data_IF_674109697763
#
_entry.id   IF_674109697763
#
_cell.length_a   1.000
_cell.length_b   1.000
_cell.length_c   1.000
_cell.angle_alpha   90.00
_cell.angle_beta   90.00
_cell.angle_gamma   90.00
#
_symmetry.space_group_name_H-M   'P 1'
#
loop_
_entity.id
_entity.type
_entity.pdbx_description
1 polymer ?
#
# COMPACT_ATOMS: atom_id res chain seq x y z
N UNK A 1 9.67 42.92 -15.12
CA UNK A 1 9.51 41.48 -16.30
C UNK A 1 9.45 40.36 -15.87
N UNK A 2 9.05 39.72 -14.70
CA UNK A 2 8.72 38.48 -14.50
C UNK A 2 8.98 37.30 -15.34
N UNK A 3 10.35 36.57 -15.17
CA UNK A 3 10.58 35.00 -15.88
C UNK A 3 9.37 34.18 -15.06
N UNK A 4 8.45 33.68 -16.28
CA UNK A 4 7.56 32.04 -15.93
C UNK A 4 9.00 31.28 -16.04
N UNK A 5 9.32 30.93 -14.46
CA UNK A 5 10.24 29.58 -14.61
C UNK A 5 8.85 28.26 -15.09
N UNK A 6 8.31 27.81 -16.23
CA UNK A 6 7.31 26.65 -16.19
C UNK A 6 8.22 25.25 -15.50
N UNK A 7 7.82 25.06 -14.65
CA UNK A 7 8.26 23.66 -13.97
C UNK A 7 8.18 22.36 -15.67
N UNK A 8 8.95 21.97 -16.13
CA UNK A 8 8.69 20.92 -16.63
C UNK A 8 8.46 19.51 -15.62
N UNK A 9 7.06 19.41 -15.46
CA UNK A 9 6.71 18.19 -15.42
C UNK A 9 7.73 16.78 -15.62
N UNK A 10 8.21 16.21 -15.32
CA UNK A 10 8.78 15.04 -16.66
C UNK A 10 7.26 14.42 -17.35
N UNK A 11 7.13 14.20 -18.48
CA UNK A 11 6.32 13.69 -19.13
C UNK A 11 6.37 12.31 -18.80
N UNK A 12 5.88 11.50 -18.34
CA UNK A 12 6.45 10.28 -18.14
C UNK A 12 5.68 9.45 -19.42
N UNK A 13 6.49 8.49 -20.19
CA UNK A 13 6.05 8.01 -21.63
C UNK A 13 5.11 7.15 -21.31
N UNK A 14 4.23 7.08 -22.56
CA UNK A 14 2.78 6.57 -22.47
C UNK A 14 2.33 5.17 -22.12
N UNK A 15 3.82 4.58 -22.15
CA UNK A 15 3.89 3.01 -21.47
C UNK A 15 3.99 2.51 -20.47
N UNK A 16 3.91 3.86 -19.63
CA UNK A 16 4.10 3.82 -17.74
C UNK A 16 3.02 2.56 -17.23
N UNK A 17 3.34 1.38 -16.90
CA UNK A 17 2.13 0.67 -16.18
C UNK A 17 1.58 0.96 -14.38
N UNK A 18 1.17 0.28 -14.00
CA UNK A 18 0.78 0.74 -12.42
C UNK A 18 1.68 0.37 -11.43
N UNK A 19 2.42 -0.66 -12.28
CA UNK A 19 3.63 -0.96 -11.09
C UNK A 19 4.52 0.00 -11.23
N UNK A 20 5.07 0.76 -12.83
CA UNK A 20 6.04 1.69 -12.43
C UNK A 20 5.91 3.10 -12.08
N UNK A 21 4.55 3.46 -12.37
CA UNK A 21 4.19 4.06 -10.74
C UNK A 21 3.72 3.75 -9.44
N UNK A 22 3.82 2.75 -8.65
CA UNK A 22 4.16 2.27 -7.60
C UNK A 22 5.53 2.30 -7.39
N UNK A 23 6.77 1.51 -7.84
CA UNK A 23 7.80 1.80 -8.22
C UNK A 23 8.38 3.11 -7.72
N UNK A 24 8.25 4.06 -8.40
CA UNK A 24 8.52 5.87 -8.68
C UNK A 24 7.87 6.39 -7.51
N UNK A 25 6.58 5.94 -6.87
CA UNK A 25 6.26 6.63 -5.91
C UNK A 25 7.06 5.87 -4.39
N UNK A 26 7.65 4.90 -4.25
CA UNK A 26 8.15 4.39 -3.40
C UNK A 26 9.45 5.13 -3.10
N UNK A 27 10.26 5.19 -4.37
CA UNK A 27 11.29 5.66 -4.50
C UNK A 27 11.75 7.09 -4.33
N UNK A 28 10.41 7.75 -4.58
CA UNK A 28 9.98 9.19 -4.50
C UNK A 28 9.98 9.04 -2.25
N UNK A 29 9.28 8.46 -2.10
CA UNK A 29 8.76 8.11 -0.83
C UNK A 29 9.95 7.74 0.08
N UNK A 30 10.93 7.36 -0.22
CA UNK A 30 11.98 6.93 0.49
C UNK A 30 13.48 7.75 0.38
N UNK A 31 13.40 8.32 -0.94
CA UNK A 31 14.28 9.33 -0.83
C UNK A 31 13.57 10.78 0.12
N UNK A 32 12.74 10.39 0.93
CA UNK A 32 12.17 11.59 1.46
C UNK A 32 12.32 11.30 2.91
N UNK A 33 12.86 9.89 3.29
CA UNK A 33 12.72 9.41 4.57
C UNK A 33 14.17 9.98 4.92
N UNK A 34 14.57 10.26 6.38
CA UNK A 34 15.03 10.69 7.11
C UNK A 34 16.25 8.72 7.36
N UNK A 35 17.82 9.22 7.67
CA UNK A 35 18.30 8.24 7.75
C UNK A 35 18.01 7.19 8.74
N UNK A 36 18.30 5.89 9.07
CA UNK A 36 18.26 5.00 9.71
C UNK A 36 17.05 4.81 10.56
N UNK A 37 17.14 3.82 11.44
CA UNK A 37 15.66 3.30 12.06
C UNK A 37 14.63 4.27 11.67
N UNK A 38 14.41 5.57 12.10
CA UNK A 38 13.18 6.69 12.31
C UNK A 38 12.91 6.75 10.80
N UNK A 39 13.98 6.58 10.45
CA UNK A 39 13.18 6.99 8.26
C UNK A 39 13.02 5.73 8.04
N UNK A 40 12.61 4.44 8.39
CA UNK A 40 12.13 3.22 7.89
C UNK A 40 10.65 3.03 8.42
N UNK A 41 10.60 3.74 9.98
CA UNK A 41 9.40 3.73 10.44
C UNK A 41 8.38 4.47 9.58
N UNK A 42 8.94 5.70 9.59
CA UNK A 42 8.11 7.18 8.58
C UNK A 42 7.46 6.41 7.27
N UNK A 43 8.89 5.76 6.61
CA UNK A 43 8.47 5.36 5.17
C UNK A 43 7.35 4.25 5.04
N UNK A 44 7.39 3.27 6.27
CA UNK A 44 6.15 2.56 6.17
C UNK A 44 4.85 2.61 6.55
N UNK A 45 4.80 4.05 8.00
CA UNK A 45 4.36 4.69 7.94
C UNK A 45 3.04 5.16 7.07
N UNK A 46 3.73 5.81 6.01
CA UNK A 46 3.59 6.62 4.90
C UNK A 46 2.70 5.72 3.73
N UNK A 47 3.89 4.79 3.69
CA UNK A 47 3.25 3.68 2.23
C UNK A 47 2.41 2.80 2.88
N UNK A 48 2.31 2.62 4.16
CA UNK A 48 0.84 1.79 4.45
C UNK A 48 -0.40 2.64 4.61
N UNK A 49 -0.05 3.82 5.17
CA UNK A 49 -1.38 4.83 5.10
C UNK A 49 -1.77 4.81 3.24
N UNK A 50 -0.81 5.35 2.45
CA UNK A 50 -1.32 6.04 1.58
C UNK A 50 -2.03 5.01 0.38
N UNK A 51 -0.71 3.46 0.35
CA UNK A 51 -1.31 2.38 -0.27
C UNK A 51 -2.02 1.61 0.01
N UNK A 52 -2.08 1.05 1.39
CA UNK A 52 -2.91 0.34 1.90
C UNK A 52 -4.02 0.63 2.63
N UNK A 53 -4.17 1.78 3.40
CA UNK A 53 -5.20 2.76 3.86
C UNK A 53 -4.95 1.67 5.39
N UNK A 54 -3.83 1.48 5.52
CA UNK A 54 -3.40 0.98 7.08
C UNK A 54 -3.36 2.40 8.03
N UNK A 55 -4.50 2.92 9.04
CA UNK A 55 -4.33 3.62 9.61
C UNK A 55 -3.85 3.18 11.39
N UNK A 56 -2.63 3.65 11.70
CA UNK A 56 -2.71 2.94 13.08
C UNK A 56 -3.43 3.49 14.24
N UNK A 57 -4.12 4.68 14.24
CA UNK A 57 -4.94 4.91 15.07
C UNK A 57 -6.30 4.58 14.96
N UNK A 58 -6.80 3.59 13.97
CA UNK A 58 -7.63 2.78 14.25
C UNK A 58 -7.77 1.00 14.59
N UNK A 59 -6.37 0.97 14.97
CA UNK A 59 -5.42 -0.32 15.61
C UNK A 59 -6.68 -0.89 16.89
N UNK A 60 -6.89 0.34 17.35
CA UNK A 60 -7.92 0.21 18.99
C UNK A 60 -9.40 -0.11 18.28
N UNK A 61 -9.48 0.03 17.67
CA UNK A 61 -11.09 0.35 16.71
C UNK A 61 -11.17 -0.72 15.99
N UNK A 62 -11.36 -2.20 16.15
CA UNK A 62 -11.00 -3.22 15.31
C UNK A 62 -12.12 -3.28 14.00
N UNK A 63 -13.30 -2.60 13.77
CA UNK A 63 -14.57 -2.40 13.17
C UNK A 63 -14.24 -1.27 11.91
N UNK A 64 -13.25 -0.18 12.99
CA UNK A 64 -13.31 0.62 11.88
C UNK A 64 -11.71 0.08 11.17
N UNK A 65 -10.91 -0.65 11.23
CA UNK A 65 -9.55 -0.95 11.08
C UNK A 65 -10.02 -1.77 9.95
N UNK A 66 -11.05 -2.49 9.81
CA UNK A 66 -11.17 -3.19 9.09
C UNK A 66 -12.50 -3.21 7.78
N UNK A 67 -13.22 -2.00 8.15
CA UNK A 67 -13.98 -0.91 7.45
C UNK A 67 -13.07 -0.30 6.05
N UNK A 68 -11.66 0.20 6.66
CA UNK A 68 -10.71 0.93 6.08
C UNK A 68 -10.27 -0.31 4.66
N UNK A 69 -10.08 -1.23 5.27
CA UNK A 69 -9.86 -2.80 3.97
C UNK A 69 -10.77 -2.65 3.32
N UNK A 70 -12.40 -2.42 3.26
CA UNK A 70 -12.94 -2.29 2.28
C UNK A 70 -13.14 -1.23 1.05
N UNK A 71 -12.53 -0.30 1.21
CA UNK A 71 -12.23 0.74 0.41
C UNK A 71 -11.18 1.11 -0.26
N UNK A 72 -11.11 1.04 -1.57
CA UNK A 72 -9.65 1.73 -2.58
C UNK A 72 -8.91 2.42 -1.31
N UNK A 73 -7.93 2.08 -1.39
CA UNK A 73 -6.65 2.64 -0.98
C UNK A 73 -6.55 4.57 -1.32
N UNK A 74 -6.07 5.33 -0.76
CA UNK A 74 -6.35 6.65 -0.66
C UNK A 74 -5.27 7.11 -2.35
N UNK A 75 -4.19 6.26 -2.55
CA UNK A 75 -3.64 5.90 -4.14
C UNK A 75 -3.44 5.04 -4.72
N UNK A 76 -4.23 5.10 -5.67
CA UNK A 76 -4.54 3.99 -6.77
C UNK A 76 -3.33 4.25 -7.92
N UNK A 77 -3.25 3.03 -8.21
CA UNK A 77 -1.56 3.03 -9.49
C UNK A 77 -2.22 2.19 -10.57
N UNK A 78 -3.31 1.23 -10.34
CA UNK A 78 -4.07 0.52 -11.32
C UNK A 78 -3.26 -0.90 -11.44
N UNK A 79 -3.80 -1.64 -12.25
CA UNK A 79 -3.34 -3.41 -12.17
C UNK A 79 -2.18 -4.00 -12.93
N UNK A 80 -2.13 -2.98 -13.63
CA UNK A 80 -0.89 -3.25 -15.07
C UNK A 80 0.26 -3.25 -14.46
N UNK A 81 1.43 -3.96 -15.13
CA UNK A 81 2.84 -5.19 -14.57
C UNK A 81 2.61 -5.64 -13.40
N UNK A 82 1.37 -5.60 -12.64
CA UNK A 82 1.81 -6.36 -11.52
C UNK A 82 1.60 -7.58 -11.70
N UNK A 83 1.84 -9.12 -11.00
CA UNK A 83 2.04 -10.16 -11.34
C UNK A 83 0.39 -10.58 -10.74
N UNK A 84 -0.64 -11.23 -11.86
CA UNK A 84 -1.50 -11.71 -11.60
C UNK A 84 -2.10 -12.74 -10.38
N UNK A 85 -0.91 -13.20 -10.35
CA UNK A 85 -0.91 -14.77 -9.66
C UNK A 85 -1.11 -14.16 -8.47
N UNK A 86 -0.47 -12.82 -7.90
CA UNK A 86 -0.44 -12.80 -6.61
C UNK A 86 -1.41 -11.14 -5.89
N UNK A 87 -2.30 -11.29 -7.24
CA UNK A 87 -3.44 -10.20 -6.59
C UNK A 87 -4.34 -9.85 -7.84
N UNK A 88 -5.90 -9.78 -7.09
CA UNK A 88 -6.99 -10.29 -8.02
C UNK A 88 -7.86 -9.14 -7.83
N UNK A 89 -7.32 -8.27 -7.06
CA UNK A 89 -7.93 -6.60 -7.62
C UNK A 89 -7.72 -5.31 -8.20
N UNK A 90 -8.66 -4.78 -8.45
CA UNK A 90 -8.09 -3.42 -8.86
C UNK A 90 -6.89 -2.68 -8.46
N UNK A 91 -6.39 -3.12 -7.46
CA UNK A 91 -5.06 -1.92 -6.42
C UNK A 91 -3.99 -3.00 -5.95
N UNK A 92 -3.39 -3.92 -6.76
CA UNK A 92 -2.74 -4.63 -5.92
C UNK A 92 -1.67 -4.40 -5.21
N UNK A 93 -1.35 -2.94 -5.57
CA UNK A 93 -0.43 -2.26 -4.67
C UNK A 93 -0.59 -1.94 -3.28
N UNK A 94 -2.04 -1.89 -2.90
CA UNK A 94 -2.88 -2.70 -1.75
C UNK A 94 -2.21 -3.88 -0.76
N UNK A 95 -2.03 -5.05 -1.32
CA UNK A 95 -1.65 -6.16 -1.17
C UNK A 95 -0.02 -6.47 -0.82
N UNK A 96 0.62 -5.82 -1.90
CA UNK A 96 2.11 -6.02 -1.78
C UNK A 96 2.63 -4.94 -0.57
N UNK A 97 2.17 -4.20 -0.47
CA UNK A 97 2.18 -2.90 1.18
C UNK A 97 1.51 -3.65 2.31
N UNK A 98 0.57 -3.95 2.34
CA UNK A 98 -0.22 -4.64 3.99
C UNK A 98 0.55 -6.09 3.91
N UNK A 99 1.54 -6.94 3.04
CA UNK A 99 2.35 -7.78 3.77
C UNK A 99 3.92 -7.50 4.20
N UNK A 100 4.39 -6.68 3.48
CA UNK A 100 5.69 -5.30 3.58
C UNK A 100 5.50 -4.94 5.39
N UNK A 101 4.41 -4.46 5.06
CA UNK A 101 3.81 -3.57 6.70
C UNK A 101 4.12 -4.01 7.70
N UNK A 102 3.02 -5.42 7.97
CA UNK A 102 2.36 -6.44 8.38
C UNK A 102 4.23 -7.26 8.95
N UNK A 103 5.17 -7.12 7.86
CA UNK A 103 6.39 -8.16 8.19
C UNK A 103 7.56 -6.99 8.87
N UNK A 104 7.62 -6.26 8.80
CA UNK A 104 8.56 -4.75 9.30
C UNK A 104 7.73 -4.77 10.86
N UNK A 105 6.49 -4.63 11.27
CA UNK A 105 6.29 -4.87 12.61
C UNK A 105 6.54 -5.91 13.79
N UNK A 106 6.12 -7.06 12.90
CA UNK A 106 6.21 -8.04 13.57
C UNK A 106 7.17 -9.53 13.00
N UNK A 107 7.47 -10.40 14.14
CA UNK A 107 8.03 -11.43 13.74
C UNK A 107 7.16 -12.51 12.99
N UNK A 108 8.08 -13.02 12.02
CA UNK A 108 7.44 -14.13 11.00
C UNK A 108 6.10 -14.48 12.06
N UNK A 109 6.43 -15.54 12.94
CA UNK A 109 5.16 -16.35 13.32
C UNK A 109 4.02 -15.80 13.50
N UNK A 110 4.06 -14.07 13.95
CA UNK A 110 2.76 -13.12 14.27
C UNK A 110 2.32 -13.06 13.10
N UNK A 111 3.56 -12.38 12.59
CA UNK A 111 2.90 -12.25 10.85
C UNK A 111 2.22 -12.88 9.93
N UNK A 112 2.36 -14.25 9.50
CA UNK A 112 1.86 -15.34 9.33
C UNK A 112 0.26 -14.90 10.05
N UNK A 113 0.34 -15.41 11.34
CA UNK A 113 -0.60 -15.51 12.14
C UNK A 113 -1.81 -14.46 11.74
N UNK A 114 -1.30 -13.24 11.43
CA UNK A 114 -1.87 -12.02 11.53
C UNK A 114 -2.67 -11.71 9.84
N UNK A 115 -1.80 -12.08 8.41
CA UNK A 115 -2.33 -12.74 7.35
C UNK A 115 -3.05 -13.83 7.17
N UNK A 116 -3.09 -14.67 7.99
CA UNK A 116 -4.34 -15.91 8.15
C UNK A 116 -5.24 -15.16 8.67
N UNK A 117 -5.40 -14.68 9.62
CA UNK A 117 -6.80 -13.72 10.74
C UNK A 117 -7.54 -13.15 9.78
N UNK A 118 -6.33 -12.49 8.66
CA UNK A 118 -6.68 -11.07 7.65
C UNK A 118 -7.52 -11.59 6.81
N UNK A 119 -7.01 -13.44 6.00
CA UNK A 119 -7.79 -13.88 5.34
C UNK A 119 -8.97 -14.52 5.41
N UNK A 120 -9.22 -15.16 6.94
CA UNK A 120 -10.13 -15.58 7.24
C UNK A 120 -11.73 -14.27 7.77
N UNK A 121 -10.70 -13.14 7.53
CA UNK A 121 -11.67 -11.92 7.92
C UNK A 121 -12.59 -11.42 6.64
N UNK A 122 -11.68 -11.44 5.66
CA UNK A 122 -11.83 -11.05 3.90
C UNK A 122 -13.04 -12.41 4.09
N UNK A 123 -12.65 -13.85 3.82
CA UNK A 123 -13.71 -14.77 3.93
C UNK A 123 -15.31 -14.65 4.84
N UNK A 124 -15.38 -14.23 5.53
CA UNK A 124 -16.23 -13.58 6.38
C UNK A 124 -16.84 -12.93 6.02
N UNK A 125 -16.37 -11.57 5.39
CA UNK A 125 -17.20 -10.41 5.08
C UNK A 125 -17.81 -10.28 3.69
N UNK A 126 -17.03 -11.77 2.81
CA UNK A 126 -17.64 -11.79 1.37
C UNK A 126 -18.30 -13.11 1.17
N UNK A 127 -19.08 -13.35 2.64
CA UNK A 127 -20.35 -13.87 2.85
C UNK A 127 -20.05 -15.86 2.68
N UNK A 128 -18.74 -16.32 3.27
CA UNK A 128 -18.28 -17.74 2.81
C UNK A 128 -17.55 -17.43 1.36
N UNK A 129 -17.14 -16.63 0.73
CA UNK A 129 -15.96 -16.49 -0.48
C UNK A 129 -14.97 -16.40 -0.16
N UNK A 130 -13.92 -16.63 -0.46
CA UNK A 130 -12.03 -15.98 -0.86
C UNK A 130 -12.41 -14.73 -1.12
N UNK A 131 -11.65 -13.63 -0.93
CA UNK A 131 -11.15 -12.35 -1.73
C UNK A 131 -10.98 -13.07 -3.16
N UNK A 132 -11.47 -12.27 -3.94
CA UNK A 132 -11.03 -11.68 -5.01
C UNK A 132 -9.88 -10.75 -4.81
#
# INVERSE_FOLDING_TARGET
MATLRRFLSPTMPETTTGLDRFLAYLQAAAAQAPPGWPGSVWFMLRVGEDCAGIRTSDVARPYRFLRQMAVAPPVQFGATGFSPEFTDDGNPARHYIAFVFVGFWLPAPLAIAVLYAWEIAGFVRYGGYWSP
#
